data_IF_172208911122
#
_entry.id   IF_172208911122
#
_cell.length_a   1.000
_cell.length_b   1.000
_cell.length_c   1.000
_cell.angle_alpha   90.00
_cell.angle_beta   90.00
_cell.angle_gamma   90.00
#
_symmetry.space_group_name_H-M   'P 1'
#
loop_
_entity.id
_entity.type
_entity.pdbx_description
1 polymer ?
#
# COMPACT_ATOMS: atom_id res chain seq x y z
N UNK A 1 17.53 -28.46 -62.78
CA UNK A 1 15.84 -28.43 -62.48
C UNK A 1 16.19 -27.41 -61.48
N UNK A 2 15.66 -25.76 -61.21
CA UNK A 2 15.13 -25.14 -60.21
C UNK A 2 15.67 -25.12 -59.05
N UNK A 3 17.45 -24.23 -59.12
CA UNK A 3 16.92 -23.14 -57.56
C UNK A 3 16.26 -22.43 -56.84
N UNK A 4 16.14 -23.17 -55.33
CA UNK A 4 15.21 -22.14 -54.91
C UNK A 4 16.04 -21.11 -53.67
N UNK A 5 16.11 -19.83 -54.04
CA UNK A 5 16.60 -18.88 -53.35
C UNK A 5 15.33 -18.57 -52.37
N UNK A 6 15.29 -18.26 -51.11
CA UNK A 6 15.08 -16.94 -50.59
C UNK A 6 15.19 -17.27 -49.04
N UNK A 7 15.33 -16.23 -48.78
CA UNK A 7 15.85 -15.67 -47.29
C UNK A 7 14.38 -15.25 -46.50
N UNK A 8 14.12 -15.29 -45.56
CA UNK A 8 14.35 -13.93 -44.68
C UNK A 8 13.82 -14.10 -43.53
N UNK A 9 14.67 -13.60 -42.18
CA UNK A 9 14.30 -14.15 -40.98
C UNK A 9 13.60 -12.89 -40.29
N UNK A 10 12.79 -12.84 -38.68
CA UNK A 10 12.36 -11.91 -38.63
C UNK A 10 12.62 -12.17 -37.26
N UNK A 11 13.25 -11.57 -36.38
CA UNK A 11 13.82 -11.21 -35.09
C UNK A 11 12.14 -10.40 -34.03
N UNK A 12 11.60 -11.04 -33.22
CA UNK A 12 11.17 -11.03 -32.63
C UNK A 12 11.37 -10.33 -31.01
N UNK A 13 11.69 -8.83 -31.34
CA UNK A 13 12.31 -8.30 -29.88
C UNK A 13 11.02 -8.01 -29.26
N UNK A 14 11.10 -9.40 -28.04
CA UNK A 14 10.84 -9.22 -26.69
C UNK A 14 10.12 -7.93 -25.79
N UNK A 15 9.51 -6.68 -26.33
CA UNK A 15 8.92 -5.58 -25.47
C UNK A 15 9.26 -5.57 -24.09
N UNK A 16 10.42 -5.30 -23.41
CA UNK A 16 9.53 -5.41 -21.80
C UNK A 16 9.01 -4.13 -21.78
N UNK A 17 7.44 -4.25 -21.89
CA UNK A 17 6.19 -3.77 -21.34
C UNK A 17 6.72 -2.49 -19.61
N UNK A 18 6.33 -1.54 -19.27
CA UNK A 18 6.75 -1.11 -18.03
C UNK A 18 5.80 -1.82 -17.44
N UNK A 19 6.27 -1.94 -16.38
CA UNK A 19 5.35 -3.07 -14.67
C UNK A 19 4.51 -2.10 -14.61
N UNK A 20 3.59 -1.55 -14.37
CA UNK A 20 2.44 -0.55 -13.95
C UNK A 20 2.02 -1.12 -12.86
N UNK A 21 3.06 -0.47 -11.48
CA UNK A 21 2.46 -0.09 -10.35
C UNK A 21 1.21 0.22 -10.25
N UNK A 22 0.76 -0.76 -9.68
CA UNK A 22 -1.39 -0.24 -9.52
C UNK A 22 -0.88 -0.01 -8.45
N UNK A 23 -0.67 1.69 -8.22
CA UNK A 23 -1.12 2.15 -6.96
C UNK A 23 -3.18 1.78 -6.97
N UNK A 24 -3.55 1.14 -5.74
CA UNK A 24 -4.60 0.73 -5.79
C UNK A 24 -5.14 1.83 -5.26
N UNK A 25 -6.01 2.29 -4.77
CA UNK A 25 -6.92 3.38 -4.54
C UNK A 25 -7.69 2.31 -3.42
N UNK A 26 -7.46 2.18 -1.90
CA UNK A 26 -8.64 1.46 -1.37
C UNK A 26 -9.87 2.02 -1.75
N UNK A 27 -10.92 1.00 -1.91
CA UNK A 27 -12.60 1.97 -1.29
C UNK A 27 -12.40 2.46 0.19
N UNK A 28 -12.70 3.93 0.42
CA UNK A 28 -12.67 4.82 1.26
C UNK A 28 -14.23 4.40 1.87
N UNK A 29 -14.32 4.26 3.05
CA UNK A 29 -15.80 3.77 3.92
C UNK A 29 -15.86 5.16 4.68
N UNK A 30 -17.20 5.85 4.39
CA UNK A 30 -16.83 7.56 5.09
C UNK A 30 -17.09 6.74 6.39
N UNK A 31 -17.71 6.14 6.70
CA UNK A 31 -17.66 5.62 8.52
C UNK A 31 -16.38 5.65 9.33
N UNK A 32 -15.33 4.90 8.30
CA UNK A 32 -13.95 5.05 8.81
C UNK A 32 -13.31 6.02 8.84
N UNK A 33 -13.17 6.47 9.99
CA UNK A 33 -11.90 7.68 10.52
C UNK A 33 -10.14 7.88 9.63
N UNK A 34 -9.82 6.25 9.10
CA UNK A 34 -9.00 6.17 8.69
C UNK A 34 -8.89 5.88 7.44
N UNK A 35 -7.61 6.59 5.89
CA UNK A 35 -8.36 6.52 5.24
C UNK A 35 -6.27 6.04 4.74
N UNK A 36 -6.04 5.20 3.72
CA UNK A 36 -4.75 4.46 3.70
C UNK A 36 -4.39 4.88 2.14
N UNK A 37 -3.23 4.80 1.68
CA UNK A 37 -2.25 5.19 0.93
C UNK A 37 -1.70 3.43 1.04
N UNK A 38 -1.59 2.82 -0.21
CA UNK A 38 -0.58 1.53 -0.12
C UNK A 38 0.01 1.10 -1.05
N UNK A 39 1.41 0.58 -0.97
CA UNK A 39 2.13 0.50 -2.15
C UNK A 39 2.67 -0.89 -1.78
N UNK A 40 3.12 -1.73 -2.69
CA UNK A 40 3.50 -3.40 -2.46
C UNK A 40 5.06 -2.82 -2.74
N UNK A 41 5.81 -2.90 -1.42
CA UNK A 41 8.00 -2.58 -1.26
C UNK A 41 8.14 -4.00 -1.57
N UNK A 42 10.03 -3.58 -1.62
CA UNK A 42 10.60 -5.22 -2.03
C UNK A 42 11.90 -4.33 -0.86
N UNK A 43 12.23 -5.25 0.14
CA UNK A 43 13.65 -4.57 0.44
C UNK A 43 14.78 -5.38 0.36
N UNK A 44 15.91 -5.13 -0.41
CA UNK A 44 17.09 -6.28 -0.42
C UNK A 44 17.06 -6.73 0.97
N UNK A 45 17.28 -6.26 2.03
CA UNK A 45 17.61 -6.72 3.00
C UNK A 45 16.32 -7.10 4.69
N UNK A 46 15.23 -6.36 4.17
CA UNK A 46 14.12 -6.56 4.64
C UNK A 46 12.93 -7.73 4.27
N UNK A 47 13.32 -8.11 2.94
CA UNK A 47 11.85 -8.73 2.13
C UNK A 47 11.21 -8.34 1.79
N UNK A 48 9.87 -8.44 0.98
CA UNK A 48 8.44 -8.08 0.73
C UNK A 48 7.39 -7.52 2.32
N UNK A 49 7.28 -6.27 1.83
CA UNK A 49 6.30 -5.16 2.38
C UNK A 49 5.45 -4.63 1.67
N UNK A 50 4.53 -4.03 2.44
CA UNK A 50 3.67 -2.93 2.19
C UNK A 50 4.04 -1.65 3.21
N UNK A 51 3.87 -0.42 2.54
CA UNK A 51 4.12 0.81 2.87
C UNK A 51 3.03 1.23 2.40
N UNK A 52 3.33 2.30 3.44
CA UNK A 52 2.60 3.80 2.91
C UNK A 52 1.96 4.53 4.03
N UNK A 53 1.11 5.31 3.98
CA UNK A 53 0.69 6.23 4.72
C UNK A 53 -0.62 5.68 4.84
N UNK A 54 -1.14 5.95 6.77
CA UNK A 54 -2.56 5.95 7.31
C UNK A 54 -2.74 7.47 7.49
N UNK A 55 -3.78 8.11 7.12
CA UNK A 55 -4.43 9.23 7.32
C UNK A 55 -5.16 9.35 8.22
N UNK A 56 -5.19 9.89 9.54
CA UNK A 56 -5.90 10.67 10.81
C UNK A 56 -6.98 11.65 10.69
N UNK A 57 -8.12 11.31 10.29
CA UNK A 57 -9.57 12.30 10.06
C UNK A 57 -10.21 12.27 11.55
N UNK A 58 -9.58 11.85 12.83
CA UNK A 58 -9.66 11.94 13.80
C UNK A 58 -9.86 13.12 14.13
N UNK A 59 -10.16 14.26 15.25
CA UNK A 59 -9.92 15.47 16.27
C UNK A 59 -8.84 15.58 17.04
N UNK A 60 -8.28 14.08 17.43
CA UNK A 60 -6.94 13.82 18.19
C UNK A 60 -5.53 13.29 17.78
N UNK A 61 -4.78 13.96 18.06
CA UNK A 61 -3.19 13.25 17.97
C UNK A 61 -3.54 11.71 18.84
N UNK A 62 -3.17 11.16 17.62
CA UNK A 62 -2.90 9.34 18.21
C UNK A 62 -1.46 9.28 17.69
N UNK A 63 -1.40 8.14 18.81
CA UNK A 63 -0.38 7.56 19.23
C UNK A 63 -0.13 6.04 19.14
N UNK A 64 1.07 5.01 19.46
CA UNK A 64 1.02 3.94 19.04
C UNK A 64 -0.09 2.90 18.12
N UNK A 65 -0.30 3.42 16.90
CA UNK A 65 -1.08 2.60 16.14
C UNK A 65 -0.45 1.68 15.39
N UNK A 66 -1.49 0.75 15.97
CA UNK A 66 -1.28 -0.79 15.00
C UNK A 66 -1.97 -0.96 14.17
N UNK A 67 -1.80 -1.82 13.07
CA UNK A 67 -1.99 -1.89 12.13
C UNK A 67 -1.76 -3.42 11.55
N UNK A 68 -3.22 -3.69 10.98
CA UNK A 68 -2.75 -5.44 10.15
C UNK A 68 -3.36 -5.24 8.71
N UNK A 69 -2.21 -5.34 8.12
CA UNK A 69 -2.66 -5.60 6.71
C UNK A 69 -2.50 -6.88 6.32
N UNK A 70 -3.85 -7.09 5.70
CA UNK A 70 -4.41 -8.94 4.81
C UNK A 70 -3.52 -8.71 2.92
N UNK A 71 -3.42 -9.78 3.13
CA UNK A 71 -3.15 -9.70 1.94
C UNK A 71 -4.63 -11.14 0.95
N UNK A 72 -4.98 -10.16 0.20
CA UNK A 72 -5.93 -10.85 -0.43
C UNK A 72 -5.90 -11.14 -1.85
N UNK A 73 -6.48 -12.18 -2.22
CA UNK A 73 -6.40 -13.02 -3.32
C UNK A 73 -7.33 -12.59 -4.43
N UNK A 74 -7.43 -12.59 -5.74
CA UNK A 74 -8.11 -12.29 -7.02
C UNK A 74 -10.00 -12.47 -6.50
N UNK A 75 -10.18 -13.65 -6.12
CA UNK A 75 -11.59 -13.88 -5.63
C UNK A 75 -11.74 -13.16 -4.03
N UNK A 76 -10.97 -12.33 -3.46
CA UNK A 76 -11.51 -11.66 -2.52
C UNK A 76 -11.28 -12.40 -1.04
N UNK A 77 -10.62 -13.18 -0.89
CA UNK A 77 -10.18 -14.47 0.17
C UNK A 77 -8.52 -14.16 0.67
N UNK A 78 -8.53 -13.83 2.33
CA UNK A 78 -7.61 -13.28 3.18
C UNK A 78 -6.52 -14.55 3.04
N UNK A 79 -5.42 -14.26 2.39
CA UNK A 79 -4.42 -15.59 2.35
C UNK A 79 -3.71 -15.76 2.68
N UNK A 80 -3.05 -13.96 3.72
CA UNK A 80 -1.88 -14.13 4.58
C UNK A 80 -2.23 -13.23 5.49
N UNK A 81 -2.17 -12.37 6.96
CA UNK A 81 -2.18 -11.14 7.50
C UNK A 81 -0.18 -10.95 8.50
N UNK A 82 -0.43 -9.76 8.22
CA UNK A 82 0.51 -9.40 9.15
C UNK A 82 0.24 -8.00 9.92
N UNK A 83 1.11 -7.80 11.20
CA UNK A 83 1.26 -6.90 12.04
C UNK A 83 2.40 -5.49 12.04
N UNK A 84 1.88 -4.59 11.82
CA UNK A 84 3.25 -3.51 12.17
C UNK A 84 2.25 -2.02 12.67
N UNK A 85 3.53 -1.05 12.95
CA UNK A 85 2.90 -0.30 13.61
C UNK A 85 3.35 1.19 12.30
N UNK A 86 2.30 2.27 12.96
CA UNK A 86 2.87 3.60 12.40
C UNK A 86 3.97 4.13 12.92
N UNK A 87 4.60 4.99 11.77
CA UNK A 87 5.88 5.51 12.78
C UNK A 87 5.54 6.71 13.60
N UNK A 88 5.67 6.52 14.73
CA UNK A 88 5.33 7.77 15.72
C UNK A 88 3.83 8.37 15.87
N UNK A 89 3.59 9.82 16.32
CA UNK A 89 2.64 10.16 16.10
C UNK A 89 1.79 10.57 15.11
N UNK A 90 0.55 10.93 15.27
CA UNK A 90 0.13 10.61 13.70
C UNK A 90 -0.76 11.95 14.07
N UNK A 91 -0.93 13.46 13.54
CA UNK A 91 -2.04 14.42 14.10
C UNK A 91 -3.20 14.26 13.33
N UNK A 92 -4.01 14.81 14.02
CA UNK A 92 -5.56 15.19 13.78
C UNK A 92 -5.30 16.14 12.43
N UNK A 93 -6.05 15.31 10.92
CA UNK A 93 -6.22 15.48 10.01
C UNK A 93 -4.90 14.94 9.53
N UNK A 94 -3.82 14.55 10.19
CA UNK A 94 -2.34 14.42 9.19
C UNK A 94 -2.06 13.06 8.90
N UNK A 95 -1.05 12.94 8.18
CA UNK A 95 -0.74 11.03 7.72
C UNK A 95 0.59 10.90 8.55
N UNK A 96 0.70 9.36 8.85
CA UNK A 96 1.97 8.70 9.31
C UNK A 96 2.01 7.69 8.47
N UNK A 97 3.39 7.42 8.34
CA UNK A 97 3.92 6.39 7.91
C UNK A 97 3.96 5.20 8.02
N UNK A 98 3.84 3.82 7.65
CA UNK A 98 4.13 2.52 8.03
C UNK A 98 4.91 1.82 6.71
N UNK A 99 5.72 0.78 7.65
CA UNK A 99 5.88 -0.29 6.82
C UNK A 99 6.10 -1.79 7.44
N UNK A 100 5.20 -2.92 6.64
CA UNK A 100 4.87 -3.69 7.23
C UNK A 100 5.41 -5.12 6.17
N UNK A 101 6.15 -6.04 6.89
CA UNK A 101 6.49 -6.92 6.08
C UNK A 101 5.28 -8.03 5.89
N UNK A 102 5.42 -8.88 4.87
CA UNK A 102 4.23 -9.67 4.39
C UNK A 102 4.67 -10.97 3.61
N UNK A 103 3.95 -12.04 4.34
CA UNK A 103 5.00 -13.31 3.36
C UNK A 103 4.32 -13.91 2.10
N UNK A 104 3.66 -13.22 1.27
CA UNK A 104 3.20 -13.64 0.39
C UNK A 104 3.19 -12.67 -0.42
N UNK A 105 3.07 -12.46 -1.87
CA UNK A 105 2.24 -11.58 -2.72
C UNK A 105 0.52 -11.59 -3.03
N UNK A 106 0.28 -10.19 -2.99
CA UNK A 106 -1.61 -10.54 -2.82
C UNK A 106 -2.07 -10.03 -4.04
N UNK A 107 -3.14 -10.15 -4.71
CA UNK A 107 -3.59 -9.44 -5.40
C UNK A 107 -3.93 -8.11 -5.46
N UNK A 108 -4.42 -7.90 -3.79
CA UNK A 108 -4.93 -6.74 -3.44
C UNK A 108 -4.34 -6.67 -1.92
N UNK A 109 -3.89 -5.70 -1.05
CA UNK A 109 -3.44 -5.33 0.48
C UNK A 109 -4.58 -4.86 0.60
N UNK A 110 -5.23 -4.79 2.47
CA UNK A 110 -6.25 -4.56 3.24
C UNK A 110 -5.32 -3.30 4.11
N UNK A 111 -5.47 -2.48 4.55
CA UNK A 111 -4.85 -2.14 5.94
C UNK A 111 -6.47 -1.51 6.73
N UNK A 112 -5.63 -2.10 8.03
CA UNK A 112 -6.96 -1.84 8.80
C UNK A 112 -6.04 -1.25 10.20
N UNK A 113 -6.65 -0.23 10.75
CA UNK A 113 -6.10 0.08 12.50
C UNK A 113 -6.93 -0.57 13.59
N UNK A 114 -5.47 -1.21 14.06
CA UNK A 114 -6.58 -2.36 15.13
C UNK A 114 -6.75 -1.97 16.39
N UNK A 115 -5.65 -1.06 16.55
CA UNK A 115 -5.23 -0.05 18.31
C UNK A 115 -4.78 1.08 17.78
N UNK A 116 -5.21 2.55 18.53
CA UNK A 116 -4.65 3.63 19.18
C UNK A 116 -4.66 4.35 20.26
N UNK A 117 -3.50 4.71 20.91
CA UNK A 117 -3.91 5.49 21.57
C UNK A 117 -4.28 7.18 21.45
N UNK A 118 -5.21 7.74 22.05
CA UNK A 118 -5.37 9.67 22.06
C UNK A 118 -4.26 10.14 23.05
N UNK A 119 -3.98 10.91 21.74
CA UNK A 119 -2.86 12.45 22.94
C UNK A 119 -2.76 13.24 23.59
N UNK A 120 -3.70 14.14 22.55
CA UNK A 120 -4.65 15.25 22.34
C UNK A 120 -5.43 15.75 21.46
N UNK A 121 -6.52 16.48 21.86
CA UNK A 121 -7.26 17.42 20.63
C UNK A 121 -6.47 18.08 19.95
N UNK A 122 -6.13 18.01 18.75
CA UNK A 122 -5.33 19.04 17.71
C UNK A 122 -6.42 19.88 17.40
N UNK A 123 -6.79 21.03 17.73
CA UNK A 123 -7.81 22.08 16.76
C UNK A 123 -6.90 21.84 15.16
N UNK A 124 -7.62 21.75 14.17
CA UNK A 124 -6.73 21.97 12.54
C UNK A 124 -6.92 23.18 12.43
N UNK A 125 -5.39 23.39 12.30
CA UNK A 125 -5.13 25.15 12.24
C UNK A 125 -5.44 25.03 10.95
N UNK A 126 -6.03 25.53 10.44
CA UNK A 126 -6.82 26.57 9.80
C UNK A 126 -5.97 27.31 9.18
N UNK A 127 -5.04 27.52 8.46
CA UNK A 127 -4.73 28.82 7.83
C UNK A 127 -5.04 29.26 6.86
N UNK A 128 -5.29 30.38 7.51
CA UNK A 128 -6.09 31.48 6.83
C UNK A 128 -5.51 31.64 5.57
N UNK A 129 -6.40 32.27 4.55
CA UNK A 129 -5.44 32.58 3.18
C UNK A 129 -5.19 33.94 3.21
#
# INVERSE_FOLDING_TARGET
>A
MVHRILLWGMVVAGVVGPVVAGAQTPATDPQNPFRFELEEAQSPFRGRAVEGYVYNNLPWRITNVRLRVESVDPAGRVTGEASGWVVGDVKAGGRGYFFVLVSSRAATYRATVQSFNKVALDTPQFEAP
#
